data_IF_112868174567
#
_entry.id   IF_112868174567
#
_cell.length_a   1.000
_cell.length_b   1.000
_cell.length_c   1.000
_cell.angle_alpha   90.00
_cell.angle_beta   90.00
_cell.angle_gamma   90.00
#
_symmetry.space_group_name_H-M   'P 1'
#
loop_
_entity.id
_entity.type
_entity.pdbx_description
1 polymer ?
#
# COMPACT_ATOMS: atom_id res chain seq x y z
N UNK A 1 16.57 10.67 -6.50
CA UNK A 1 15.27 11.90 -7.44
C UNK A 1 13.96 11.62 -6.43
N UNK A 2 13.58 10.86 -6.32
CA UNK A 2 12.11 10.56 -5.42
C UNK A 2 12.51 11.55 -3.97
N UNK A 3 13.32 10.93 -3.54
CA UNK A 3 13.55 11.07 -2.01
C UNK A 3 14.45 12.95 -2.16
N UNK A 4 13.59 13.85 -3.26
CA UNK A 4 13.89 15.33 -3.15
C UNK A 4 12.67 15.65 -3.33
N UNK A 5 11.52 15.55 -3.41
CA UNK A 5 10.33 15.67 -3.11
C UNK A 5 9.55 15.46 -2.65
N UNK A 6 8.68 16.29 -1.58
CA UNK A 6 7.88 15.72 -0.64
C UNK A 6 6.66 14.83 -1.53
N UNK A 7 6.66 13.91 -0.56
CA UNK A 7 5.90 12.57 -0.99
C UNK A 7 4.82 12.32 0.72
N UNK A 8 3.60 12.06 0.07
CA UNK A 8 2.60 11.88 1.48
C UNK A 8 3.27 10.57 2.23
N UNK A 9 3.17 10.90 3.60
CA UNK A 9 3.39 9.87 4.81
C UNK A 9 2.48 8.53 4.32
N UNK A 10 1.92 7.78 3.52
CA UNK A 10 0.61 6.91 3.76
C UNK A 10 1.21 5.95 4.04
N UNK A 11 0.58 5.41 5.56
CA UNK A 11 1.14 4.27 5.83
C UNK A 11 -1.00 2.97 5.84
N UNK A 12 -0.58 2.00 6.19
CA UNK A 12 -1.72 0.91 5.97
C UNK A 12 -1.83 0.68 7.30
N UNK A 13 -3.07 1.57 7.97
CA UNK A 13 -3.46 0.83 9.62
C UNK A 13 -3.34 -0.26 10.08
N UNK A 14 -3.89 -0.98 9.09
CA UNK A 14 -4.09 -2.46 9.63
C UNK A 14 -2.99 -3.06 8.79
N UNK A 15 -1.76 -3.38 8.40
CA UNK A 15 -0.77 -3.63 8.13
C UNK A 15 0.03 -4.11 9.50
N UNK A 16 -0.09 -5.72 9.32
CA UNK A 16 0.99 -6.56 10.52
C UNK A 16 2.12 -6.16 10.02
N UNK A 17 2.93 -6.65 8.32
CA UNK A 17 3.97 -6.22 7.97
C UNK A 17 3.60 -5.82 6.50
N UNK A 18 4.37 -5.06 6.37
CA UNK A 18 4.63 -4.04 4.76
C UNK A 18 5.47 -4.10 4.54
N UNK A 19 6.05 -4.61 3.13
CA UNK A 19 7.54 -4.67 2.65
C UNK A 19 7.00 -4.12 0.99
N UNK A 20 8.37 -2.89 0.61
CA UNK A 20 8.63 -2.31 -0.23
C UNK A 20 9.38 -3.60 -1.22
N UNK A 21 9.30 -3.43 -2.52
CA UNK A 21 9.55 -4.17 -3.50
C UNK A 21 10.73 -3.55 -4.33
N UNK A 22 12.35 -3.82 -3.76
CA UNK A 22 13.45 -3.32 -4.36
C UNK A 22 14.46 -3.82 -5.51
N UNK A 23 14.31 -5.65 -5.64
CA UNK A 23 14.76 -6.27 -6.78
C UNK A 23 14.44 -5.86 -8.19
N UNK A 24 15.11 -5.74 -9.06
CA UNK A 24 16.74 -5.30 -9.29
C UNK A 24 16.86 -3.87 -8.85
N UNK A 25 15.91 -2.92 -8.67
CA UNK A 25 16.11 -1.43 -8.23
C UNK A 25 14.73 -1.32 -7.35
N UNK A 26 14.69 -0.10 -6.45
CA UNK A 26 13.93 0.25 -6.42
C UNK A 26 12.48 0.27 -7.36
N UNK A 27 11.39 -0.51 -6.46
CA UNK A 27 10.13 -0.51 -7.77
C UNK A 27 9.42 0.68 -7.70
N UNK A 28 9.77 2.06 -7.87
CA UNK A 28 9.32 3.20 -7.66
C UNK A 28 9.28 4.03 -9.04
N UNK A 29 8.06 4.33 -9.28
CA UNK A 29 7.99 5.74 -10.29
C UNK A 29 7.69 6.87 -10.06
N UNK A 30 8.43 7.88 -10.56
CA UNK A 30 7.85 9.20 -10.44
C UNK A 30 7.62 9.87 -11.62
N UNK A 31 6.88 10.64 -12.03
CA UNK A 31 6.55 11.53 -13.03
C UNK A 31 5.50 12.63 -12.55
N UNK A 32 6.52 13.57 -13.08
CA UNK A 32 6.59 15.17 -13.10
C UNK A 32 5.52 15.67 -14.43
N UNK A 33 4.75 16.25 -14.70
CA UNK A 33 4.07 17.33 -15.83
C UNK A 33 4.03 18.74 -15.90
N UNK A 34 4.35 18.81 -16.81
CA UNK A 34 4.79 20.56 -16.76
C UNK A 34 3.54 20.92 -16.36
N UNK A 35 2.37 21.13 -15.85
CA UNK A 35 1.86 21.74 -14.64
C UNK A 35 1.98 21.54 -13.54
N UNK A 36 2.83 20.66 -13.25
CA UNK A 36 2.84 20.36 -11.64
C UNK A 36 2.64 19.52 -11.13
N UNK A 37 1.79 18.64 -11.65
CA UNK A 37 0.70 16.93 -11.64
C UNK A 37 1.98 16.25 -11.36
N UNK A 38 1.82 15.75 -10.30
CA UNK A 38 3.32 14.21 -9.70
C UNK A 38 2.04 13.05 -9.63
N UNK A 39 3.08 11.98 -10.39
CA UNK A 39 2.37 11.03 -10.09
C UNK A 39 3.21 9.97 -9.56
N UNK A 40 3.23 9.43 -8.29
CA UNK A 40 4.04 8.30 -7.82
C UNK A 40 3.46 6.93 -7.54
N UNK A 41 4.16 5.94 -8.06
CA UNK A 41 3.59 4.42 -7.74
C UNK A 41 4.58 3.91 -7.33
N UNK A 42 4.41 3.08 -6.51
CA UNK A 42 4.65 1.98 -5.66
C UNK A 42 4.48 0.69 -5.71
N UNK A 43 5.63 -0.54 -5.95
CA UNK A 43 4.81 -1.71 -5.73
C UNK A 43 5.36 -2.12 -4.29
N UNK A 44 3.98 -2.82 -3.39
CA UNK A 44 4.28 -3.36 -2.28
C UNK A 44 3.67 -4.88 -2.12
N UNK A 45 4.07 -5.41 -0.84
CA UNK A 45 3.79 -6.39 -0.27
C UNK A 45 2.99 -6.12 1.06
N UNK A 46 1.69 -6.68 1.53
CA UNK A 46 0.63 -5.98 2.40
C UNK A 46 0.67 -7.14 2.99
N UNK A 47 0.91 -8.02 4.71
CA UNK A 47 0.43 -8.89 4.80
C UNK A 47 -0.61 -7.75 5.99
N UNK A 48 -1.93 -7.49 5.44
CA UNK A 48 -2.78 -6.87 6.23
C UNK A 48 -3.51 -7.98 7.48
N UNK A 49 -4.17 -7.12 8.38
CA UNK A 49 -5.18 -7.72 9.41
C UNK A 49 -6.45 -7.85 9.18
N UNK A 50 -7.17 -8.67 9.33
CA UNK A 50 -8.68 -8.90 8.81
C UNK A 50 -9.03 -10.04 10.01
N UNK A 51 -9.96 -9.88 10.74
CA UNK A 51 -10.51 -10.44 11.71
C UNK A 51 -12.03 -10.75 11.06
N UNK A 52 -11.83 -12.70 10.68
CA UNK A 52 -12.96 -13.25 10.19
C UNK A 52 -13.38 -13.69 11.23
N UNK A 53 -14.98 -13.27 11.30
CA UNK A 53 -16.15 -14.51 11.70
C UNK A 53 -16.99 -15.50 11.32
N UNK A 54 -15.89 -16.22 11.68
CA UNK A 54 -15.86 -18.04 11.75
C UNK A 54 -17.34 -18.76 11.65
N UNK A 55 -18.46 -18.10 12.02
CA UNK A 55 -19.46 -18.52 12.41
C UNK A 55 -19.82 -20.15 11.79
N UNK A 56 -19.93 -19.90 10.29
CA UNK A 56 -20.47 -20.07 9.80
C UNK A 56 -20.07 -20.97 8.98
N UNK A 57 -18.93 -21.58 9.10
CA UNK A 57 -17.92 -22.16 8.56
C UNK A 57 -18.72 -23.90 8.09
N UNK A 58 -17.83 -23.88 6.46
CA UNK A 58 -17.19 -23.30 5.40
C UNK A 58 -17.55 -22.60 4.92
N UNK A 59 -19.03 -21.91 4.89
CA UNK A 59 -19.85 -21.02 4.04
C UNK A 59 -20.23 -19.76 4.52
N UNK A 60 -18.93 -19.50 5.18
CA UNK A 60 -19.38 -17.65 5.68
C UNK A 60 -18.30 -17.04 4.59
N UNK A 61 -18.86 -15.87 4.46
CA UNK A 61 -18.51 -14.68 3.75
C UNK A 61 -17.73 -13.45 4.49
N UNK A 62 -16.99 -12.95 4.39
CA UNK A 62 -15.99 -11.81 4.74
C UNK A 62 -15.62 -10.83 3.82
N UNK A 63 -15.52 -9.47 4.56
CA UNK A 63 -15.21 -8.50 4.01
C UNK A 63 -13.64 -8.30 4.53
N UNK A 64 -12.58 -8.33 3.68
CA UNK A 64 -11.61 -8.11 4.82
C UNK A 64 -11.17 -6.55 4.09
N UNK A 65 -11.20 -5.36 5.12
CA UNK A 65 -10.74 -4.08 4.67
C UNK A 65 -9.26 -4.29 4.62
N UNK A 66 -8.39 -2.59 3.48
CA UNK A 66 -7.84 -2.50 3.01
C UNK A 66 -7.29 -1.05 3.86
N UNK A 67 -7.34 -0.65 4.63
CA UNK A 67 -7.13 0.90 5.56
C UNK A 67 -6.01 1.76 5.29
N UNK A 68 -6.01 2.73 4.36
CA UNK A 68 -4.62 3.46 4.51
C UNK A 68 -5.18 5.32 4.91
N UNK A 69 -3.76 5.97 5.61
CA UNK A 69 -3.99 7.34 5.69
C UNK A 69 -2.48 7.85 5.88
N UNK A 70 -2.63 9.64 6.01
CA UNK A 70 -1.20 9.74 6.10
C UNK A 70 -1.06 9.61 7.90
#
# INVERSE_FOLDING_TARGET
MVGLIWLPDTIFRNSKYADSHWITTPNQLLRIWSNGKVLYTLRMTINAECQLQLHNFPMDEHSCPLVFSS
#
